data_IF_000246643198
#
_entry.id   IF_000246643198
#
_cell.length_a   1.000
_cell.length_b   1.000
_cell.length_c   1.000
_cell.angle_alpha   90.00
_cell.angle_beta   90.00
_cell.angle_gamma   90.00
#
_symmetry.space_group_name_H-M   'P 1'
#
loop_
_entity.id
_entity.type
_entity.pdbx_description
1 polymer ?
#
# COMPACT_ATOMS: atom_id res chain seq x y z
N UNK A 1 15.42 16.26 -2.24
CA UNK A 1 15.29 15.17 -2.58
C UNK A 1 15.84 13.73 -1.25
N UNK A 2 14.95 13.44 -0.79
CA UNK A 2 15.27 12.41 0.00
C UNK A 2 15.29 10.61 -0.87
N UNK A 3 16.74 10.19 -0.91
CA UNK A 3 16.71 9.35 -1.47
C UNK A 3 16.11 8.48 -0.32
N UNK A 4 14.92 7.44 -1.26
CA UNK A 4 14.01 6.56 -0.66
C UNK A 4 15.27 5.18 -0.34
N UNK A 5 15.13 4.83 0.72
CA UNK A 5 16.29 3.78 1.18
C UNK A 5 16.13 2.64 0.12
N UNK A 6 17.31 2.01 -0.07
CA UNK A 6 17.05 0.53 -0.99
C UNK A 6 16.39 -0.58 -0.39
N UNK A 7 16.85 -0.11 1.17
CA UNK A 7 15.95 -1.35 1.97
C UNK A 7 14.60 -1.33 1.69
N UNK A 8 13.56 -0.46 1.66
CA UNK A 8 11.81 -1.16 0.89
C UNK A 8 12.17 -1.39 0.05
N UNK A 9 13.16 -1.54 -1.11
CA UNK A 9 13.02 -1.84 -2.20
C UNK A 9 13.35 -3.58 -2.87
N UNK A 10 14.81 -3.47 -1.74
CA UNK A 10 15.59 -4.66 -1.94
C UNK A 10 15.10 -6.23 -2.77
N UNK A 11 14.13 -6.19 -2.38
CA UNK A 11 13.21 -7.72 -2.25
C UNK A 11 12.22 -7.46 -3.35
N UNK A 12 11.78 -6.43 -4.19
CA UNK A 12 11.03 -6.36 -5.35
C UNK A 12 11.78 -6.33 -7.06
N UNK A 13 11.10 -7.08 -7.63
CA UNK A 13 11.45 -6.60 -9.18
C UNK A 13 10.76 -5.59 -9.85
N UNK A 14 12.03 -5.36 -10.71
CA UNK A 14 11.33 -3.95 -11.25
C UNK A 14 10.08 -3.54 -11.54
N UNK A 15 9.12 -4.31 -11.95
CA UNK A 15 8.07 -3.63 -11.93
C UNK A 15 7.18 -3.73 -10.95
N UNK A 16 7.54 -4.40 -10.15
CA UNK A 16 7.11 -3.70 -8.41
C UNK A 16 7.48 -2.90 -7.89
N UNK A 17 8.83 -2.53 -8.11
CA UNK A 17 9.74 -1.39 -7.99
C UNK A 17 8.97 0.10 -8.27
N UNK A 18 8.67 -0.35 -9.72
CA UNK A 18 8.13 0.96 -10.34
C UNK A 18 6.59 1.59 -10.01
N UNK A 19 5.97 0.75 -9.74
CA UNK A 19 4.83 0.87 -8.85
C UNK A 19 5.22 1.57 -7.29
N UNK A 20 5.92 0.82 -6.54
CA UNK A 20 6.14 1.09 -5.52
C UNK A 20 6.47 2.92 -5.21
N UNK A 21 7.58 3.21 -6.52
CA UNK A 21 7.94 4.51 -6.64
C UNK A 21 6.61 5.51 -6.79
N UNK A 22 5.76 5.13 -8.28
CA UNK A 22 4.28 5.82 -8.14
C UNK A 22 3.58 5.90 -7.12
N UNK A 23 3.29 4.91 -6.12
CA UNK A 23 2.42 4.67 -5.51
C UNK A 23 2.85 5.44 -4.13
N UNK A 24 3.84 5.49 -3.97
CA UNK A 24 4.92 6.39 -2.27
C UNK A 24 4.87 7.63 -2.87
N UNK A 25 4.93 8.04 -4.06
CA UNK A 25 5.42 10.06 -4.62
C UNK A 25 3.99 10.42 -4.49
N UNK A 26 3.10 9.39 -4.56
CA UNK A 26 1.09 10.06 -4.48
C UNK A 26 1.19 10.02 -2.72
N UNK A 27 1.65 9.05 -2.07
CA UNK A 27 1.45 9.11 -0.44
C UNK A 27 2.16 9.87 0.24
N UNK A 28 3.40 9.95 0.10
CA UNK A 28 4.42 10.95 1.12
C UNK A 28 3.83 12.27 0.83
N UNK A 29 4.44 12.68 2.16
CA UNK A 29 3.91 13.88 2.83
C UNK A 29 5.29 14.76 3.06
N UNK A 30 5.52 16.11 2.44
CA UNK A 30 6.83 17.13 1.96
C UNK A 30 6.55 17.74 3.56
N UNK A 31 8.21 17.52 4.02
CA UNK A 31 8.65 18.32 5.46
C UNK A 31 8.35 19.49 5.76
N UNK A 32 8.75 20.34 4.64
CA UNK A 32 8.19 21.83 4.83
C UNK A 32 6.95 21.86 4.72
N UNK A 33 5.98 21.62 3.87
CA UNK A 33 4.57 21.74 4.16
C UNK A 33 3.90 21.67 5.53
N UNK A 34 4.92 20.40 6.15
CA UNK A 34 4.24 20.18 7.53
C UNK A 34 5.05 21.56 8.61
N UNK A 35 6.36 21.38 8.40
CA UNK A 35 6.72 22.79 9.06
C UNK A 35 5.79 24.11 8.77
N UNK A 36 5.52 24.94 7.84
CA UNK A 36 4.78 26.02 7.36
C UNK A 36 3.31 25.81 8.42
N UNK A 37 2.71 24.73 7.94
CA UNK A 37 1.71 24.33 8.76
C UNK A 37 1.64 24.61 10.34
N UNK A 38 2.90 23.81 10.99
CA UNK A 38 3.23 24.25 12.59
C UNK A 38 3.57 25.46 12.74
N UNK A 39 4.36 26.21 11.74
CA UNK A 39 4.93 27.94 12.07
C UNK A 39 3.53 28.47 12.18
N UNK A 40 2.66 28.66 11.23
CA UNK A 40 1.29 29.50 11.15
C UNK A 40 0.27 28.83 11.57
N UNK A 41 0.14 27.67 11.74
CA UNK A 41 -1.45 27.06 11.84
C UNK A 41 -1.45 26.31 13.16
N UNK A 42 0.18 26.38 14.21
CA UNK A 42 0.46 25.50 15.25
C UNK A 42 -0.70 25.83 16.58
N UNK A 43 -0.93 27.10 16.87
CA UNK A 43 -2.03 27.14 17.75
C UNK A 43 -3.16 26.34 17.85
N UNK A 44 -3.57 26.51 16.13
CA UNK A 44 -4.79 25.38 16.13
C UNK A 44 -4.62 24.02 16.00
N UNK A 45 -3.61 23.79 16.09
CA UNK A 45 -3.37 22.38 15.99
C UNK A 45 -3.21 21.66 14.74
N UNK A 46 -3.23 22.62 13.63
CA UNK A 46 -4.19 22.18 12.29
C UNK A 46 -2.97 20.82 11.22
N UNK A 47 -1.56 21.42 11.64
CA UNK A 47 -0.48 20.39 11.50
C UNK A 47 -0.69 19.10 11.22
N UNK A 48 -1.22 18.94 12.64
CA UNK A 48 -1.33 17.50 13.37
C UNK A 48 -2.33 16.57 12.08
N UNK A 49 -3.62 17.18 11.33
CA UNK A 49 -4.37 16.65 10.88
C UNK A 49 -3.26 16.05 9.09
N UNK A 50 -2.03 17.20 9.24
CA UNK A 50 -1.55 16.75 7.47
C UNK A 50 -0.62 15.45 7.46
N UNK A 51 -0.47 14.91 9.09
CA UNK A 51 0.26 13.17 9.42
C UNK A 51 -0.97 12.54 9.89
N UNK A 52 -1.97 12.97 9.32
CA UNK A 52 -3.01 11.89 9.58
C UNK A 52 -3.55 11.56 11.57
N UNK A 53 -3.02 12.74 11.95
CA UNK A 53 -2.91 12.15 13.74
C UNK A 53 -3.96 12.84 14.30
N UNK A 54 -5.27 12.82 13.95
CA UNK A 54 -6.38 13.65 14.23
C UNK A 54 -6.79 13.47 15.58
N UNK A 55 -6.61 12.68 16.25
CA UNK A 55 -6.79 12.80 17.37
C UNK A 55 -6.28 14.25 18.18
N UNK A 56 -4.87 13.84 18.18
CA UNK A 56 -4.32 15.16 18.50
C UNK A 56 -4.52 16.55 17.90
N UNK A 57 -4.61 16.76 16.75
CA UNK A 57 -5.27 17.98 16.17
C UNK A 57 -6.73 18.22 16.90
N UNK A 58 -7.52 17.36 17.59
CA UNK A 58 -8.87 17.49 18.14
C UNK A 58 -8.56 17.90 19.35
N UNK A 59 -7.54 17.56 19.80
CA UNK A 59 -7.52 18.06 21.12
C UNK A 59 -6.76 19.53 21.04
N UNK A 60 -5.92 19.67 20.33
CA UNK A 60 -5.38 21.24 20.04
C UNK A 60 -6.77 22.31 19.48
N UNK A 61 -7.80 21.74 19.36
CA UNK A 61 -8.87 22.40 18.21
C UNK A 61 -10.02 22.79 20.38
N UNK A 62 -9.91 21.66 20.46
CA UNK A 62 -10.84 22.18 22.09
C UNK A 62 -10.05 22.81 22.88
N UNK A 63 -8.38 22.57 22.85
CA UNK A 63 -7.93 23.70 23.66
C UNK A 63 -7.19 24.83 23.23
N UNK A 64 -7.41 25.06 22.05
CA UNK A 64 -6.76 26.71 21.50
C UNK A 64 -7.04 27.66 22.48
N UNK A 65 -8.24 28.16 22.89
CA UNK A 65 -8.59 29.23 23.36
C UNK A 65 -7.77 29.45 24.60
N UNK A 66 -7.34 28.49 25.22
CA UNK A 66 -6.30 28.71 26.14
C UNK A 66 -4.70 29.21 26.33
N UNK A 67 -4.49 29.51 24.92
CA UNK A 67 -3.14 29.76 24.76
C UNK A 67 -2.11 28.82 24.78
N UNK A 68 -1.99 28.04 25.82
CA UNK A 68 -0.86 26.98 25.96
C UNK A 68 -1.05 26.16 24.46
N UNK A 69 -1.69 26.13 23.69
CA UNK A 69 -1.41 25.85 22.13
C UNK A 69 -0.43 26.08 21.30
N UNK A 70 -0.48 27.61 21.42
CA UNK A 70 0.42 28.24 21.01
C UNK A 70 1.80 27.90 21.16
N UNK A 71 2.02 27.78 22.78
CA UNK A 71 3.63 27.46 22.93
C UNK A 71 3.65 26.20 22.61
N UNK A 72 3.09 25.44 22.74
CA UNK A 72 3.24 24.12 22.13
C UNK A 72 3.53 23.59 20.62
N UNK A 73 2.71 24.49 19.80
CA UNK A 73 2.78 24.54 18.63
C UNK A 73 4.04 24.54 18.38
N UNK A 74 4.67 25.82 18.62
CA UNK A 74 5.85 26.41 18.70
C UNK A 74 6.80 25.77 18.89
N UNK A 75 7.02 25.02 19.61
CA UNK A 75 7.56 23.95 20.07
C UNK A 75 7.78 22.62 18.97
N UNK A 76 6.55 22.48 18.75
CA UNK A 76 6.53 21.11 18.22
C UNK A 76 6.67 21.33 16.46
N UNK A 77 7.33 22.90 16.18
CA UNK A 77 7.64 23.13 14.89
C UNK A 77 8.73 22.80 14.62
N UNK A 78 9.62 22.75 15.58
CA UNK A 78 11.12 21.67 15.45
C UNK A 78 11.36 20.69 15.34
N UNK A 79 10.20 19.96 15.99
CA UNK A 79 9.88 17.91 15.68
C UNK A 79 9.11 17.82 14.48
N UNK A 80 8.70 18.86 13.69
CA UNK A 80 7.80 18.27 12.60
C UNK A 80 8.69 17.42 11.47
N UNK A 81 9.68 18.47 11.36
CA UNK A 81 10.39 17.50 10.13
C UNK A 81 10.54 16.30 10.63
N UNK A 82 11.59 15.32 12.02
CA UNK A 82 11.73 14.66 12.31
C UNK A 82 10.19 13.79 12.33
N UNK A 83 8.75 14.13 12.53
CA UNK A 83 7.91 13.64 12.30
C UNK A 83 6.86 12.90 10.87
N UNK A 84 7.22 14.43 10.24
CA UNK A 84 7.12 13.92 8.82
C UNK A 84 8.03 12.88 8.12
N UNK A 85 9.41 12.97 8.28
CA UNK A 85 10.51 12.00 8.00
C UNK A 85 9.38 9.83 8.82
N UNK A 86 9.19 10.29 9.98
CA UNK A 86 9.19 9.01 10.54
C UNK A 86 7.63 8.30 9.68
N UNK A 87 6.68 9.68 9.55
CA UNK A 87 5.52 9.03 8.65
C UNK A 87 5.81 8.83 7.47
N UNK A 88 6.70 9.37 6.61
CA UNK A 88 7.19 8.77 5.60
C UNK A 88 7.90 7.22 5.00
N UNK A 89 8.52 7.25 6.54
CA UNK A 89 9.18 5.95 6.55
C UNK A 89 7.93 4.60 6.78
N UNK A 90 7.68 4.61 7.50
CA UNK A 90 6.37 4.05 7.92
C UNK A 90 5.23 3.90 6.86
N UNK A 91 4.90 4.77 6.02
CA UNK A 91 4.63 4.55 4.94
C UNK A 91 4.94 3.58 3.67
N UNK A 92 6.38 4.00 3.49
CA UNK A 92 7.05 3.58 2.76
C UNK A 92 7.20 1.44 3.04
N UNK A 93 7.03 1.29 4.02
CA UNK A 93 7.07 0.06 5.06
C UNK A 93 5.62 -0.51 4.57
N UNK A 94 4.85 -0.15 5.06
CA UNK A 94 3.53 -0.24 4.49
C UNK A 94 3.24 -0.20 3.16
N UNK A 95 3.15 0.30 2.34
CA UNK A 95 3.39 -0.05 0.64
C UNK A 95 4.06 -1.01 0.01
N UNK A 96 4.83 -1.10 0.81
CA UNK A 96 6.36 -2.06 0.31
C UNK A 96 5.82 -3.49 0.92
N UNK A 97 4.98 -3.83 1.58
CA UNK A 97 4.53 -4.81 2.27
C UNK A 97 2.98 -5.48 1.36
N UNK A 98 2.61 -4.39 0.93
CA UNK A 98 1.24 -4.63 0.00
C UNK A 98 1.49 -5.26 -1.43
N UNK A 99 2.62 -4.60 -1.45
CA UNK A 99 3.46 -4.68 -3.37
C UNK A 99 3.83 -6.27 -3.32
N UNK A 100 4.23 -6.66 -2.12
CA UNK A 100 5.67 -8.19 -1.92
C UNK A 100 4.29 -9.09 -1.83
N UNK A 101 3.04 -8.56 -0.41
CA UNK A 101 1.84 -9.45 -0.63
C UNK A 101 1.06 -9.58 -1.79
N UNK A 102 0.77 -9.30 -2.37
CA UNK A 102 -0.10 -9.15 -3.71
C UNK A 102 0.45 -9.82 -5.07
N UNK A 103 2.07 -10.09 -5.01
CA UNK A 103 2.59 -10.96 -5.60
C UNK A 103 2.31 -12.37 -5.65
N UNK A 104 1.86 -12.92 -4.29
CA UNK A 104 1.68 -14.19 -3.93
C UNK A 104 -0.07 -14.37 -4.72
N UNK A 105 -0.85 -13.38 -4.77
CA UNK A 105 -1.82 -14.13 -4.87
C UNK A 105 -1.96 -14.16 -6.82
N UNK A 106 -0.94 -13.53 -7.31
CA UNK A 106 -1.18 -13.57 -8.88
C UNK A 106 -0.85 -14.78 -9.48
N UNK A 107 0.04 -15.66 -8.59
CA UNK A 107 -0.12 -17.09 -8.77
C UNK A 107 -1.06 -18.45 -8.92
N UNK A 108 -1.64 -17.91 -8.38
CA UNK A 108 -2.91 -18.47 -8.21
C UNK A 108 -4.62 -18.31 -9.55
N UNK A 109 -4.58 -17.28 -9.92
CA UNK A 109 -5.24 -17.02 -10.98
C UNK A 109 -4.60 -16.71 -12.85
N UNK A 110 -3.25 -17.37 -12.75
CA UNK A 110 -2.69 -17.31 -14.36
C UNK A 110 -2.25 -18.80 -14.19
N UNK A 111 -2.27 -19.91 -13.49
CA UNK A 111 -1.93 -21.06 -14.02
C UNK A 111 -2.72 -22.47 -13.14
N UNK A 112 -3.97 -22.55 -13.98
CA UNK A 112 -4.33 -23.83 -14.28
C UNK A 112 -5.16 -23.99 -15.22
N UNK A 113 -4.57 -23.60 -16.54
CA UNK A 113 -5.71 -24.23 -17.97
C UNK A 113 -5.68 -25.26 -17.64
N UNK A 114 -7.03 -25.77 -17.58
CA UNK A 114 -7.15 -27.54 -17.35
C UNK A 114 -7.46 -27.59 -18.89
N UNK A 115 -7.29 -28.71 -19.58
CA UNK A 115 -6.86 -29.99 -20.57
C UNK A 115 -8.45 -30.73 -20.25
N UNK A 116 -8.60 -31.12 -21.55
CA UNK A 116 -9.77 -31.76 -21.51
C UNK A 116 -9.08 -33.50 -21.81
N UNK A 117 -9.84 -34.17 -20.61
CA UNK A 117 -9.49 -35.83 -20.36
C UNK A 117 -9.54 -36.60 -21.53
N UNK A 118 -10.60 -36.20 -22.78
CA UNK A 118 -10.73 -36.86 -23.91
C UNK A 118 -9.94 -36.50 -25.32
N UNK A 119 -9.84 -35.62 -25.09
CA UNK A 119 -9.66 -34.80 -26.60
C UNK A 119 -8.25 -33.63 -26.40
N UNK A 120 -8.03 -33.38 -25.33
CA UNK A 120 -6.29 -32.68 -25.06
C UNK A 120 -6.95 -30.97 -25.16
N UNK A 121 -8.19 -30.39 -25.56
CA UNK A 121 -8.27 -28.72 -25.74
C UNK A 121 -8.09 -28.30 -24.35
N UNK A 122 -7.77 -27.34 -24.33
CA UNK A 122 -8.19 -25.97 -23.31
C UNK A 122 -9.33 -25.86 -23.17
N UNK A 123 -9.97 -25.96 -21.34
CA UNK A 123 -10.68 -26.01 -20.98
C UNK A 123 -10.85 -24.36 -19.95
N UNK A 124 -11.52 -24.36 -20.03
CA UNK A 124 -11.85 -23.08 -18.31
C UNK A 124 -12.69 -23.95 -17.40
N UNK A 125 -11.87 -23.82 -16.38
CA UNK A 125 -12.09 -24.67 -14.94
C UNK A 125 -13.31 -24.87 -14.97
N UNK A 126 -14.38 -24.21 -15.16
CA UNK A 126 -15.90 -23.88 -14.59
C UNK A 126 -16.96 -24.34 -15.51
N UNK A 127 -16.43 -24.57 -16.60
CA UNK A 127 -17.09 -25.14 -17.93
C UNK A 127 -17.59 -27.14 -17.52
N UNK A 128 -18.86 -27.01 -17.73
CA UNK A 128 -19.70 -28.17 -17.19
C UNK A 128 -19.23 -29.53 -18.68
N UNK A 129 -18.84 -28.87 -19.97
CA UNK A 129 -18.61 -29.57 -21.28
C UNK A 129 -17.71 -29.03 -21.53
N UNK A 130 -16.97 -30.21 -22.69
CA UNK A 130 -15.87 -29.53 -23.42
C UNK A 130 -16.67 -29.02 -25.55
N UNK A 131 -16.70 -27.91 -25.09
CA UNK A 131 -16.99 -27.35 -26.71
C UNK A 131 -16.31 -27.84 -28.29
N UNK A 132 -15.24 -29.25 -27.79
CA UNK A 132 -14.21 -29.69 -29.43
C UNK A 132 -14.93 -31.05 -29.11
N UNK A 133 -15.12 -31.64 -28.07
CA UNK A 133 -15.72 -33.61 -28.40
C UNK A 133 -17.23 -33.52 -27.82
N UNK A 134 -17.28 -32.50 -26.88
CA UNK A 134 -18.67 -32.81 -26.04
C UNK A 134 -18.65 -33.38 -24.73
N UNK A 135 -17.29 -33.71 -24.68
CA UNK A 135 -17.45 -34.92 -23.25
C UNK A 135 -18.03 -33.97 -21.94
N UNK A 136 -18.45 -34.46 -20.94
CA UNK A 136 -18.77 -34.05 -19.95
C UNK A 136 -17.33 -33.56 -18.72
N UNK A 137 -17.75 -32.62 -18.35
CA UNK A 137 -15.80 -32.36 -17.19
C UNK A 137 -17.45 -32.11 -16.04
N UNK A 138 -16.34 -32.92 -15.02
CA UNK A 138 -16.59 -33.01 -13.27
C UNK A 138 -15.45 -32.29 -12.31
N UNK A 139 -15.58 -31.22 -12.03
CA UNK A 139 -14.71 -30.49 -11.38
C UNK A 139 -13.43 -30.99 -10.41
N UNK A 140 -13.76 -32.54 -9.77
CA UNK A 140 -13.08 -33.66 -9.71
C UNK A 140 -11.56 -33.70 -10.39
N UNK A 141 -11.59 -33.57 -11.24
CA UNK A 141 -10.55 -34.18 -12.40
C UNK A 141 -9.79 -33.55 -13.13
N UNK A 142 -9.93 -31.92 -12.69
CA UNK A 142 -8.93 -30.95 -13.09
C UNK A 142 -7.33 -30.89 -11.92
N UNK A 143 -7.50 -31.40 -11.06
CA UNK A 143 -5.94 -31.48 -10.65
C UNK A 143 -5.97 -32.66 -10.25
N UNK A 144 -5.26 -33.53 -11.44
CA UNK A 144 -4.48 -35.04 -11.37
C UNK A 144 -4.11 -35.18 -12.26
N UNK A 145 -3.08 -33.84 -13.16
CA UNK A 145 -2.18 -34.18 -13.63
C UNK A 145 -0.78 -32.99 -13.52
N UNK A 146 -0.34 -33.00 -12.28
CA UNK A 146 1.10 -32.76 -12.02
C UNK A 146 1.93 -33.61 -11.15
N UNK A 147 2.16 -34.79 -12.27
CA UNK A 147 3.30 -35.78 -11.78
C UNK A 147 3.97 -36.20 -12.96
N UNK A 148 5.04 -35.20 -13.67
CA UNK A 148 6.05 -36.13 -14.45
C UNK A 148 7.38 -35.40 -14.17
#
# INVERSE_FOLDING_TARGET
>A
MQIIDPLYTASMTDQQRAWFYAEYERARKDETTGVLLALFLGAFGIHHFYLRRNTAGIVYLIFFWTGITAILGVIECFFMPDRVRQYNTAQAIYISSQILGSSIHNSEAAAALSYCPSCSSPIDPSASFCTHCGVAITHNQLSAQTAI
#
